data_IF_792372041528
#
_entry.id   IF_792372041528
#
_cell.length_a   1.000
_cell.length_b   1.000
_cell.length_c   1.000
_cell.angle_alpha   90.00
_cell.angle_beta   90.00
_cell.angle_gamma   90.00
#
_symmetry.space_group_name_H-M   'P 1'
#
loop_
_entity.id
_entity.type
_entity.pdbx_description
1 polymer ?
#
# COMPACT_ATOMS: atom_id res chain seq x y z
N UNK A 1 -21.64 27.34 -0.63
CA UNK A 1 -21.67 25.85 0.12
C UNK A 1 -20.68 26.81 1.43
N UNK A 2 -21.44 26.13 2.94
CA UNK A 2 -21.05 27.03 4.23
C UNK A 2 -20.51 25.97 4.71
N UNK A 3 -19.74 25.96 5.97
CA UNK A 3 -19.30 25.08 6.95
C UNK A 3 -20.02 25.30 8.27
N UNK A 4 -20.23 24.11 8.66
CA UNK A 4 -20.71 24.18 10.06
C UNK A 4 -19.84 23.65 11.37
N UNK A 5 -19.88 24.03 12.23
CA UNK A 5 -19.07 24.02 13.41
C UNK A 5 -18.61 22.68 13.85
N UNK A 6 -19.29 21.76 13.01
CA UNK A 6 -18.67 20.32 13.05
C UNK A 6 -17.60 19.87 11.96
N UNK A 7 -17.21 20.73 11.53
CA UNK A 7 -16.24 21.30 10.27
C UNK A 7 -16.14 20.32 8.99
N UNK A 8 -18.01 20.22 8.73
CA UNK A 8 -18.59 20.11 7.26
C UNK A 8 -19.11 21.19 6.61
N UNK A 9 -19.18 20.51 5.24
CA UNK A 9 -19.65 21.40 3.93
C UNK A 9 -20.64 21.12 3.93
N UNK A 10 -21.89 22.07 4.09
CA UNK A 10 -23.08 21.81 3.15
C UNK A 10 -23.35 22.70 2.34
N UNK A 11 -23.92 22.48 1.50
CA UNK A 11 -25.16 22.59 -0.02
C UNK A 11 -26.09 23.79 0.51
N UNK A 12 -26.28 24.98 0.27
CA UNK A 12 -27.62 25.27 1.10
C UNK A 12 -28.45 25.85 -0.59
N UNK A 13 -29.38 24.81 -0.49
CA UNK A 13 -30.38 24.79 -1.90
C UNK A 13 -31.16 26.23 -1.82
N UNK A 14 -32.23 26.27 -0.60
CA UNK A 14 -32.85 27.54 -0.05
C UNK A 14 -33.10 27.15 1.02
N UNK A 15 -33.29 28.85 1.00
CA UNK A 15 -33.74 29.57 2.16
C UNK A 15 -34.99 30.34 2.10
N UNK A 16 -35.99 29.99 3.29
CA UNK A 16 -37.32 30.60 3.34
C UNK A 16 -37.41 31.20 5.16
N UNK A 17 -37.90 32.12 5.38
CA UNK A 17 -38.24 32.77 6.12
C UNK A 17 -38.05 32.14 7.84
N UNK A 18 -38.26 31.40 7.53
CA UNK A 18 -38.49 30.09 9.04
C UNK A 18 -37.50 28.87 9.02
N UNK A 19 -37.00 28.69 8.04
CA UNK A 19 -36.12 27.47 7.01
C UNK A 19 -34.65 27.54 6.46
N UNK A 20 -33.98 27.14 6.28
CA UNK A 20 -33.04 26.74 5.92
C UNK A 20 -33.08 25.21 5.16
N UNK A 21 -32.89 25.07 3.89
CA UNK A 21 -32.88 23.69 3.58
C UNK A 21 -31.37 23.61 2.90
N UNK A 22 -30.56 21.83 3.34
CA UNK A 22 -29.30 22.13 3.44
C UNK A 22 -29.06 20.48 2.59
N UNK A 23 -27.78 20.20 1.85
CA UNK A 23 -27.57 18.90 1.51
C UNK A 23 -25.88 18.93 1.98
N UNK A 24 -26.26 17.63 2.57
CA UNK A 24 -24.71 17.14 3.19
C UNK A 24 -23.60 16.45 1.95
N UNK A 25 -22.71 16.32 2.55
CA UNK A 25 -21.44 16.21 1.69
C UNK A 25 -21.73 14.43 0.50
N UNK A 26 -22.25 13.86 1.49
CA UNK A 26 -23.10 12.44 0.84
C UNK A 26 -24.50 12.80 -0.28
N UNK A 27 -24.95 13.76 -0.53
CA UNK A 27 -26.32 14.36 -1.47
C UNK A 27 -27.02 13.49 -0.27
N UNK A 28 -27.92 14.01 1.07
CA UNK A 28 -28.37 13.96 2.12
C UNK A 28 -29.32 15.25 2.30
N UNK A 29 -30.43 15.55 1.66
CA UNK A 29 -31.30 16.53 1.87
C UNK A 29 -31.82 16.41 3.44
N UNK A 30 -31.58 18.20 4.20
CA UNK A 30 -31.85 18.21 5.65
C UNK A 30 -32.45 19.24 5.20
N UNK A 31 -33.58 19.69 6.45
CA UNK A 31 -33.85 20.89 6.38
C UNK A 31 -34.12 21.04 8.25
N UNK A 32 -33.50 22.47 8.64
CA UNK A 32 -33.06 22.80 9.51
C UNK A 32 -33.47 24.47 9.59
N UNK A 33 -34.25 25.08 11.02
CA UNK A 33 -34.45 26.07 11.81
C UNK A 33 -33.59 27.07 11.23
N UNK A 34 -34.36 28.55 10.86
CA UNK A 34 -32.45 29.32 10.80
C UNK A 34 -32.02 29.48 12.05
N UNK A 35 -32.40 29.68 12.82
CA UNK A 35 -31.95 29.90 14.61
C UNK A 35 -30.80 28.75 14.88
N UNK A 36 -31.91 28.04 14.39
CA UNK A 36 -30.34 26.52 14.89
C UNK A 36 -29.50 26.44 13.40
N UNK A 37 -29.64 27.35 12.49
CA UNK A 37 -28.48 26.86 11.57
C UNK A 37 -27.60 28.19 11.78
N UNK A 38 -27.95 29.16 12.27
CA UNK A 38 -26.92 30.83 12.64
C UNK A 38 -26.37 30.07 13.82
N UNK A 39 -26.69 29.31 14.54
CA UNK A 39 -25.93 29.12 15.90
C UNK A 39 -24.80 27.66 15.14
N UNK A 40 -24.98 27.73 14.52
CA UNK A 40 -24.19 26.16 13.95
C UNK A 40 -23.37 26.33 13.08
N UNK A 41 -23.26 27.78 12.25
CA UNK A 41 -22.71 28.51 11.13
C UNK A 41 -21.39 28.74 11.64
N UNK A 42 -20.23 28.38 11.10
CA UNK A 42 -18.95 29.24 11.56
C UNK A 42 -18.81 30.15 11.03
N UNK A 43 -19.44 31.11 10.19
CA UNK A 43 -18.79 31.79 9.54
C UNK A 43 -18.22 32.31 8.41
N UNK A 44 -17.90 31.06 7.89
CA UNK A 44 -17.12 30.36 6.81
C UNK A 44 -17.84 30.21 5.79
N UNK A 45 -18.11 31.04 4.23
CA UNK A 45 -18.48 30.77 3.22
C UNK A 45 -17.38 30.32 1.87
N UNK A 46 -17.81 29.62 1.34
CA UNK A 46 -17.02 29.12 0.05
C UNK A 46 -18.07 28.98 -1.27
N UNK A 47 -17.91 30.60 -1.68
CA UNK A 47 -18.12 30.66 -2.87
C UNK A 47 -17.43 29.95 -4.09
N UNK A 48 -18.08 29.76 -4.65
CA UNK A 48 -17.62 29.11 -6.27
C UNK A 48 -18.01 29.69 -7.31
N UNK A 49 -17.09 30.58 -8.26
CA UNK A 49 -17.14 31.50 -9.14
C UNK A 49 -17.48 30.57 -10.18
N UNK A 50 -18.69 30.52 -10.88
CA UNK A 50 -18.73 29.97 -12.56
C UNK A 50 -17.61 30.25 -13.10
N UNK A 51 -16.40 30.22 -12.85
CA UNK A 51 -15.25 30.45 -14.17
C UNK A 51 -15.54 29.57 -15.55
N UNK A 52 -16.02 30.27 -16.38
CA UNK A 52 -16.26 29.40 -17.78
C UNK A 52 -15.15 28.82 -18.42
N UNK A 53 -13.80 28.99 -17.87
CA UNK A 53 -12.98 28.03 -17.96
C UNK A 53 -12.13 27.66 -16.66
N UNK A 54 -12.68 26.87 -16.06
CA UNK A 54 -12.78 26.15 -14.46
C UNK A 54 -11.34 25.08 -14.86
N UNK A 55 -11.09 24.85 -16.17
CA UNK A 55 -10.07 23.89 -16.85
C UNK A 55 -8.94 23.93 -16.03
N UNK A 56 -8.12 22.79 -15.52
CA UNK A 56 -6.79 23.04 -14.76
C UNK A 56 -5.74 22.98 -15.77
N UNK A 57 -5.28 24.09 -16.56
CA UNK A 57 -4.22 24.79 -17.02
C UNK A 57 -2.68 23.40 -17.34
N UNK A 58 -3.05 23.14 -18.78
CA UNK A 58 -2.28 22.26 -19.18
C UNK A 58 -2.83 20.59 -18.94
N UNK A 59 -4.30 20.62 -18.72
CA UNK A 59 -4.78 19.37 -18.66
C UNK A 59 -4.20 18.21 -19.56
N UNK A 60 -4.33 18.61 -21.02
CA UNK A 60 -4.19 17.24 -21.93
C UNK A 60 -2.41 16.90 -21.90
N UNK A 61 -1.88 18.29 -21.24
CA UNK A 61 0.20 17.27 -20.89
C UNK A 61 -0.02 16.42 -19.75
N UNK A 62 -0.78 17.68 -18.93
CA UNK A 62 -0.24 16.39 -17.86
C UNK A 62 -1.34 14.89 -17.90
N UNK A 63 -2.58 14.53 -18.27
CA UNK A 63 -3.46 13.28 -18.88
C UNK A 63 -2.67 12.65 -19.68
N UNK A 64 -1.62 13.27 -20.56
CA UNK A 64 -0.98 12.68 -21.63
C UNK A 64 0.09 12.10 -21.00
N UNK A 65 1.05 12.69 -20.13
CA UNK A 65 2.15 12.82 -19.42
C UNK A 65 1.66 11.09 -18.26
N UNK A 66 0.50 11.45 -17.69
CA UNK A 66 0.20 10.61 -16.97
C UNK A 66 -0.46 9.00 -17.31
N UNK A 67 -0.78 9.11 -19.15
CA UNK A 67 -0.80 8.01 -19.36
C UNK A 67 0.28 7.44 -20.16
N UNK A 68 1.19 7.94 -20.45
CA UNK A 68 2.54 7.61 -20.88
C UNK A 68 3.17 7.17 -19.65
N UNK A 69 3.27 7.25 -18.52
CA UNK A 69 3.38 6.66 -17.26
C UNK A 69 2.69 5.55 -16.25
N UNK A 70 1.38 5.26 -16.97
CA UNK A 70 1.00 4.29 -16.97
C UNK A 70 1.35 3.13 -17.68
N UNK A 71 1.56 3.45 -19.36
CA UNK A 71 1.71 2.45 -20.51
C UNK A 71 3.40 2.11 -19.77
N UNK A 72 3.92 3.25 -19.79
CA UNK A 72 5.47 2.69 -18.97
C UNK A 72 5.39 1.81 -18.07
N UNK A 73 4.76 2.16 -16.78
CA UNK A 73 4.44 0.95 -15.82
C UNK A 73 4.15 -0.12 -15.82
N UNK A 74 2.98 -0.15 -16.91
CA UNK A 74 2.34 -1.58 -17.40
C UNK A 74 3.23 -2.28 -18.35
N UNK A 75 4.05 -2.09 -19.41
CA UNK A 75 5.30 -2.14 -20.31
C UNK A 75 6.00 -2.66 -19.18
N UNK A 76 6.99 -2.18 -18.24
CA UNK A 76 7.87 -2.87 -17.10
C UNK A 76 7.46 -3.50 -16.49
N UNK A 77 6.56 -3.72 -16.20
CA UNK A 77 5.68 -5.03 -15.19
C UNK A 77 5.60 -6.22 -16.09
N UNK A 78 4.76 -5.93 -17.30
CA UNK A 78 4.64 -7.11 -18.60
C UNK A 78 6.03 -7.52 -18.62
N UNK A 79 7.30 -6.81 -19.09
CA UNK A 79 8.06 -7.17 -18.91
C UNK A 79 9.29 -8.41 -18.37
N UNK A 80 9.04 -7.42 -17.15
CA UNK A 80 9.60 -8.51 -15.98
C UNK A 80 8.76 -9.37 -15.73
N UNK A 81 7.46 -10.00 -16.11
CA UNK A 81 6.49 -11.14 -16.00
C UNK A 81 6.87 -12.26 -16.97
N UNK A 82 7.29 -11.54 -18.21
CA UNK A 82 7.49 -12.40 -19.71
C UNK A 82 9.40 -13.18 -19.22
N UNK A 83 10.14 -12.20 -18.38
CA UNK A 83 11.34 -12.50 -18.38
C UNK A 83 11.19 -14.04 -16.65
N UNK A 84 10.46 -13.18 -15.67
CA UNK A 84 10.67 -14.26 -14.65
C UNK A 84 10.04 -15.38 -15.51
N UNK A 85 8.97 -15.73 -16.54
CA UNK A 85 8.35 -17.10 -17.02
C UNK A 85 9.57 -17.60 -17.99
N UNK A 86 10.60 -16.67 -18.41
CA UNK A 86 11.24 -17.59 -19.47
C UNK A 86 12.31 -18.42 -18.62
N UNK A 87 12.29 -17.19 -17.58
CA UNK A 87 13.77 -17.98 -16.00
C UNK A 87 13.13 -19.08 -15.35
N UNK A 88 12.04 -19.11 -15.37
CA UNK A 88 11.26 -20.28 -14.53
C UNK A 88 11.25 -21.69 -15.42
N UNK A 89 10.99 -21.43 -16.86
CA UNK A 89 10.85 -22.68 -17.84
C UNK A 89 12.30 -23.26 -18.27
N UNK A 90 13.24 -22.22 -18.45
CA UNK A 90 14.86 -22.70 -18.48
C UNK A 90 15.08 -23.08 -17.64
N UNK A 91 14.85 -22.99 -15.91
CA UNK A 91 15.18 -23.48 -14.72
C UNK A 91 14.55 -24.66 -14.54
N UNK A 92 13.22 -25.16 -15.70
CA UNK A 92 12.52 -26.53 -15.50
C UNK A 92 13.15 -27.76 -16.22
N UNK A 93 14.03 -27.34 -17.24
CA UNK A 93 14.38 -28.36 -17.69
C UNK A 93 15.43 -29.01 -16.76
N UNK A 94 16.19 -28.82 -15.77
CA UNK A 94 17.11 -29.06 -15.21
C UNK A 94 16.94 -29.17 -13.24
N UNK A 95 15.51 -29.69 -13.25
CA UNK A 95 15.08 -29.89 -11.64
C UNK A 95 13.96 -30.97 -12.12
N UNK A 96 13.92 -31.48 -10.78
CA UNK A 96 12.95 -32.83 -10.59
C UNK A 96 11.85 -31.81 -10.25
N UNK A 97 10.89 -32.59 -10.49
CA UNK A 97 8.98 -32.59 -9.96
C UNK A 97 8.88 -31.64 -8.64
N UNK A 98 9.85 -31.97 -7.64
CA UNK A 98 9.43 -31.81 -6.39
C UNK A 98 10.05 -30.43 -6.24
N UNK A 99 11.33 -30.20 -6.42
CA UNK A 99 12.16 -28.84 -6.50
C UNK A 99 11.35 -28.21 -7.28
N UNK A 100 10.56 -28.49 -8.36
CA UNK A 100 9.58 -27.11 -9.12
C UNK A 100 8.57 -26.47 -8.38
N UNK A 101 7.77 -27.66 -7.47
CA UNK A 101 6.87 -27.33 -7.00
C UNK A 101 7.40 -26.85 -5.70
N UNK A 102 8.47 -26.55 -5.04
CA UNK A 102 8.99 -25.89 -4.24
C UNK A 102 9.38 -24.67 -4.39
N UNK A 103 10.06 -24.22 -5.93
CA UNK A 103 9.95 -22.84 -6.13
C UNK A 103 9.13 -22.27 -6.55
N UNK A 104 7.83 -22.73 -7.14
CA UNK A 104 6.68 -21.90 -7.20
C UNK A 104 5.75 -21.48 -6.23
N UNK A 105 5.88 -22.35 -4.90
CA UNK A 105 5.62 -21.82 -3.57
C UNK A 105 6.05 -20.59 -3.16
N UNK A 106 7.90 -21.10 -3.23
CA UNK A 106 8.31 -19.38 -3.25
C UNK A 106 8.26 -18.65 -3.76
N UNK A 107 8.12 -18.24 -5.21
CA UNK A 107 7.86 -18.10 -6.11
C UNK A 107 6.58 -16.94 -5.62
N UNK A 108 5.43 -17.76 -5.38
CA UNK A 108 4.17 -17.01 -5.07
C UNK A 108 3.98 -16.45 -3.95
N UNK A 109 5.06 -16.82 -2.83
CA UNK A 109 5.15 -16.17 -1.18
C UNK A 109 5.97 -14.58 -1.66
N UNK A 110 7.13 -14.64 -2.26
CA UNK A 110 7.81 -13.63 -2.43
C UNK A 110 6.87 -12.47 -3.25
N UNK A 111 6.46 -12.90 -4.55
CA UNK A 111 5.63 -12.23 -5.15
C UNK A 111 4.32 -11.79 -4.18
N UNK A 112 3.58 -12.29 -3.36
CA UNK A 112 2.88 -11.86 -2.52
C UNK A 112 3.29 -10.41 -1.79
N UNK A 113 4.75 -10.91 -1.27
CA UNK A 113 5.57 -10.07 -0.10
C UNK A 113 5.97 -9.01 -1.20
N UNK A 114 6.10 -9.23 -2.54
CA UNK A 114 6.35 -7.67 -3.21
C UNK A 114 5.11 -6.75 -3.35
N UNK A 115 3.70 -7.39 -3.42
CA UNK A 115 2.65 -7.10 -3.35
C UNK A 115 2.22 -6.12 -2.45
N UNK A 116 2.76 -6.52 -1.26
CA UNK A 116 2.20 -5.82 0.39
C UNK A 116 2.87 -4.52 0.04
N UNK A 117 4.65 -4.97 -0.12
CA UNK A 117 5.18 -4.16 0.13
C UNK A 117 5.07 -2.54 -1.06
N UNK A 118 4.86 -2.81 -1.82
CA UNK A 118 3.89 -2.00 -2.78
C UNK A 118 3.08 -1.25 -2.67
N UNK A 119 2.11 -1.83 -1.86
CA UNK A 119 0.77 -1.13 -1.35
C UNK A 119 1.01 -0.27 0.20
N UNK A 120 2.63 -1.04 0.22
CA UNK A 120 2.90 0.50 1.70
C UNK A 120 3.18 1.54 1.18
N UNK A 121 3.86 0.69 -0.11
CA UNK A 121 4.77 2.64 -0.29
C UNK A 121 3.94 3.54 -1.02
N UNK A 122 2.77 2.68 -1.87
CA UNK A 122 0.70 3.46 -1.98
C UNK A 122 0.36 4.32 -1.12
N UNK A 123 0.85 3.69 0.53
CA UNK A 123 0.38 4.54 1.53
C UNK A 123 0.93 5.69 2.42
N UNK A 124 2.30 5.00 2.16
CA UNK A 124 3.04 6.26 2.52
C UNK A 124 3.21 7.39 1.80
N UNK A 125 3.24 7.08 0.22
CA UNK A 125 2.84 8.22 -1.21
C UNK A 125 1.50 8.97 -0.84
N UNK A 126 0.76 7.64 -1.28
CA UNK A 126 -0.91 8.96 -1.18
C UNK A 126 -2.00 8.79 -0.02
N UNK A 127 -2.14 9.82 0.01
CA UNK A 127 -2.88 10.01 1.56
C UNK A 127 -3.96 9.30 1.59
N UNK A 128 -4.29 8.69 0.23
CA UNK A 128 -6.05 7.72 0.51
C UNK A 128 -5.89 7.02 -1.01
N UNK A 129 -5.81 5.75 -0.32
CA UNK A 129 -6.28 4.19 -1.19
C UNK A 129 -7.42 3.48 0.13
N UNK A 130 -8.39 3.82 -0.49
CA UNK A 130 -9.28 3.20 -0.71
C UNK A 130 -9.31 1.82 -0.13
N UNK A 131 -8.80 0.67 -0.71
CA UNK A 131 -8.64 -0.50 -0.47
C UNK A 131 -7.54 -0.44 1.43
N UNK A 132 -6.86 0.71 1.35
CA UNK A 132 -5.91 0.44 2.97
C UNK A 132 -6.94 1.02 3.74
N UNK A 133 -8.10 2.05 3.82
CA UNK A 133 -9.34 2.48 4.28
C UNK A 133 -9.93 1.18 5.21
N UNK A 134 -10.47 0.39 3.55
CA UNK A 134 -11.31 -0.73 4.44
C UNK A 134 -10.77 -1.35 5.82
N UNK A 135 -9.37 -2.22 5.07
CA UNK A 135 -8.72 -3.33 6.24
C UNK A 135 -7.97 -2.55 6.92
N UNK A 136 -7.47 -1.83 6.97
CA UNK A 136 -6.43 -0.71 7.78
C UNK A 136 -6.91 0.44 9.33
N UNK A 137 -8.47 0.58 9.39
CA UNK A 137 -9.23 0.66 10.00
C UNK A 137 -10.28 0.16 11.09
N UNK A 138 -9.61 -1.26 11.39
CA UNK A 138 -10.67 -2.76 11.42
C UNK A 138 -10.34 -2.15 13.33
N UNK A 139 -11.27 -1.38 13.75
CA UNK A 139 -11.07 -0.98 14.99
C UNK A 139 -9.84 0.04 15.68
N UNK A 140 -9.91 0.00 17.55
CA UNK A 140 -9.23 1.08 18.22
C UNK A 140 -7.57 1.01 17.90
N UNK A 141 -7.37 0.01 17.98
CA UNK A 141 -5.65 -0.46 17.78
C UNK A 141 -5.51 -0.47 16.26
N UNK A 142 -6.14 -0.86 15.19
CA UNK A 142 -5.50 -0.90 13.92
C UNK A 142 -5.34 0.05 12.95
N UNK A 143 -4.09 0.71 13.00
CA UNK A 143 -4.10 1.60 12.20
C UNK A 143 -2.24 1.90 11.26
N UNK A 144 -2.37 1.21 9.73
CA UNK A 144 -1.27 1.26 9.28
C UNK A 144 -0.70 2.62 8.89
N UNK A 145 -1.62 3.54 8.76
CA UNK A 145 -1.76 5.21 8.77
C UNK A 145 -0.50 5.47 9.87
N UNK A 146 -0.63 5.23 10.62
CA UNK A 146 0.17 5.84 12.04
C UNK A 146 1.69 5.06 11.68
N UNK A 147 1.54 3.93 11.50
CA UNK A 147 2.51 2.91 11.27
C UNK A 147 3.57 3.74 10.50
N UNK A 148 3.11 3.18 9.82
CA UNK A 148 3.68 3.91 8.00
C UNK A 148 4.31 5.44 8.05
N UNK A 149 2.82 6.06 7.94
CA UNK A 149 3.57 7.25 8.64
C UNK A 149 4.87 7.93 9.78
N UNK A 150 5.17 6.87 10.83
CA UNK A 150 5.76 7.40 11.78
C UNK A 150 7.16 7.17 11.39
N UNK A 151 7.98 8.41 12.10
CA UNK A 151 9.32 8.24 12.02
C UNK A 151 10.09 7.22 12.15
N UNK A 152 9.42 5.88 12.28
CA UNK A 152 10.42 4.55 12.22
C UNK A 152 10.34 4.14 11.47
N UNK A 153 9.17 4.67 10.26
CA UNK A 153 8.95 3.71 8.76
C UNK A 153 10.11 4.12 8.25
N UNK A 154 11.01 5.34 8.46
CA UNK A 154 12.25 5.11 7.55
C UNK A 154 13.19 4.21 7.84
N UNK A 155 14.20 4.32 6.87
CA UNK A 155 15.51 3.63 7.19
C UNK A 155 16.50 4.56 6.68
N UNK A 156 17.27 5.34 8.05
CA UNK A 156 18.33 6.51 7.41
C UNK A 156 17.36 8.07 7.25
N UNK A 157 16.57 7.72 7.73
CA UNK A 157 15.18 8.70 6.66
C UNK A 157 15.31 9.46 5.62
N UNK A 158 15.15 8.83 4.87
CA UNK A 158 15.66 8.84 3.18
C UNK A 158 14.87 7.88 2.31
N UNK A 159 15.63 6.73 2.94
CA UNK A 159 14.94 5.23 2.58
C UNK A 159 13.94 4.68 3.20
N UNK A 160 12.52 4.14 2.46
CA UNK A 160 11.57 3.45 3.17
C UNK A 160 11.92 1.80 3.79
N UNK A 161 11.23 1.72 4.65
CA UNK A 161 11.17 0.15 5.02
C UNK A 161 10.87 -0.74 4.08
N UNK A 162 9.93 0.31 3.26
CA UNK A 162 8.99 -0.50 2.42
C UNK A 162 9.79 -0.78 1.19
N UNK A 163 10.22 -0.16 0.66
CA UNK A 163 11.29 0.49 -0.35
C UNK A 163 12.33 -1.16 -0.30
N UNK A 164 12.65 -1.08 1.05
CA UNK A 164 13.74 -2.07 1.19
C UNK A 164 13.34 -3.51 0.94
N UNK A 165 11.81 -3.67 1.41
CA UNK A 165 11.05 -4.93 1.21
C UNK A 165 11.00 -5.53 -0.01
N UNK A 166 10.41 -4.39 -0.93
CA UNK A 166 10.42 -4.63 -2.86
C UNK A 166 11.75 -4.76 -2.82
N UNK A 167 12.90 -4.50 -2.81
CA UNK A 167 14.21 -4.46 -3.21
C UNK A 167 15.04 -6.38 -2.68
N UNK A 168 14.16 -5.98 -1.35
CA UNK A 168 14.50 -7.59 -0.86
C UNK A 168 13.70 -8.77 -1.99
N UNK A 169 12.41 -8.76 -1.93
CA UNK A 169 11.30 -10.16 -2.07
C UNK A 169 11.75 -9.72 -3.83
N UNK A 170 12.27 -9.08 -4.66
CA UNK A 170 12.76 -8.66 -6.03
C UNK A 170 13.84 -9.48 -5.99
N UNK A 171 14.74 -9.21 -5.40
CA UNK A 171 15.91 -10.05 -5.46
C UNK A 171 16.31 -11.80 -5.08
N UNK A 172 15.28 -12.12 -4.31
CA UNK A 172 15.22 -13.07 -3.90
C UNK A 172 13.83 -13.85 -4.87
N UNK A 173 12.85 -13.44 -5.48
CA UNK A 173 12.14 -13.94 -6.58
C UNK A 173 13.45 -14.04 -7.80
N UNK A 174 13.90 -13.38 -8.17
CA UNK A 174 15.22 -13.68 -9.24
C UNK A 174 16.00 -14.55 -8.84
N UNK A 175 16.45 -14.98 -7.65
CA UNK A 175 17.06 -16.12 -7.33
C UNK A 175 16.87 -16.97 -7.55
N UNK A 176 15.64 -17.48 -7.10
CA UNK A 176 14.51 -18.54 -7.27
C UNK A 176 14.07 -18.66 -8.59
N UNK A 177 14.04 -17.90 -9.46
CA UNK A 177 13.79 -18.28 -10.80
C UNK A 177 14.89 -18.43 -11.50
N UNK A 178 16.40 -17.88 -11.29
CA UNK A 178 17.60 -18.13 -12.60
C UNK A 178 18.01 -19.73 -11.67
N UNK A 179 18.57 -19.50 -10.19
CA UNK A 179 19.26 -20.67 -9.71
C UNK A 179 18.70 -22.01 -9.67
N UNK A 180 19.25 -22.95 -10.26
CA UNK A 180 18.66 -24.37 -10.48
C UNK A 180 18.83 -24.64 -8.82
N UNK A 181 17.90 -25.74 -8.29
CA UNK A 181 17.91 -26.69 -6.72
C UNK A 181 19.01 -27.40 -7.13
N UNK A 182 20.22 -26.95 -7.14
CA UNK A 182 21.22 -28.10 -6.76
C UNK A 182 21.93 -27.28 -5.71
N UNK A 183 22.93 -28.23 -4.49
CA UNK A 183 23.61 -28.05 -3.97
C UNK A 183 24.23 -26.53 -2.87
N UNK A 184 24.54 -26.78 -4.61
CA UNK A 184 25.52 -25.42 -3.96
C UNK A 184 24.79 -23.75 -4.52
N UNK A 185 24.13 -23.26 -4.27
CA UNK A 185 22.91 -22.56 -5.39
C UNK A 185 22.06 -22.53 -3.65
N UNK A 186 21.93 -23.56 -3.05
CA UNK A 186 21.04 -23.47 -1.96
C UNK A 186 21.95 -22.14 -0.29
N UNK A 187 23.22 -22.67 -0.27
CA UNK A 187 23.83 -21.77 0.50
C UNK A 187 23.55 -20.55 0.53
N UNK A 188 23.66 -20.02 -0.65
CA UNK A 188 23.84 -18.50 -0.31
C UNK A 188 22.34 -17.80 -0.22
N UNK A 189 21.41 -18.51 -0.94
CA UNK A 189 20.15 -17.95 -0.75
C UNK A 189 19.57 -18.41 0.52
N UNK A 190 19.81 -19.09 1.60
CA UNK A 190 20.11 -19.09 3.00
C UNK A 190 20.03 -18.06 3.62
N UNK A 191 21.32 -17.59 3.59
CA UNK A 191 21.83 -16.21 4.19
C UNK A 191 20.98 -14.82 3.63
N UNK A 192 20.57 -15.10 2.39
CA UNK A 192 19.36 -14.28 2.46
C UNK A 192 18.12 -13.96 2.90
N UNK A 193 17.47 -15.30 3.06
CA UNK A 193 16.53 -15.73 3.28
C UNK A 193 16.44 -15.49 5.09
N UNK A 194 17.54 -15.32 5.76
CA UNK A 194 17.99 -14.83 7.46
C UNK A 194 18.47 -13.17 7.34
N UNK A 195 18.65 -12.89 6.37
CA UNK A 195 18.85 -11.02 6.84
C UNK A 195 18.01 -10.63 6.98
N UNK A 196 16.27 -10.58 6.36
CA UNK A 196 15.24 -9.75 7.51
C UNK A 196 15.00 -10.36 8.73
N UNK A 197 15.70 -11.21 9.41
CA UNK A 197 15.13 -11.51 10.95
C UNK A 197 15.09 -10.53 11.97
N UNK A 198 16.62 -10.12 11.92
CA UNK A 198 16.28 -9.05 12.98
C UNK A 198 15.47 -7.84 12.71
N UNK A 199 14.90 -7.16 11.06
CA UNK A 199 14.44 -6.17 11.19
C UNK A 199 12.70 -6.77 11.24
N UNK A 200 12.22 -8.06 11.37
CA UNK A 200 10.76 -8.34 11.39
C UNK A 200 11.21 -8.19 13.36
N UNK A 201 12.20 -8.66 14.24
CA UNK A 201 11.90 -8.28 15.76
C UNK A 201 11.59 -6.53 16.08
N UNK A 202 12.35 -5.58 15.26
CA UNK A 202 12.35 -4.30 15.14
C UNK A 202 10.91 -3.74 14.57
N UNK A 203 10.62 -4.65 13.64
CA UNK A 203 9.16 -4.11 13.35
C UNK A 203 7.69 -4.62 13.78
N UNK A 204 8.25 -5.51 14.59
CA UNK A 204 7.25 -5.93 16.24
C UNK A 204 7.63 -4.88 17.77
N UNK A 205 8.66 -4.64 17.86
CA UNK A 205 8.94 -3.69 18.47
C UNK A 205 8.65 -2.54 18.54
N UNK A 206 8.75 -2.13 17.86
CA UNK A 206 8.04 -0.47 17.19
C UNK A 206 6.65 -0.47 16.97
N UNK A 207 6.18 -1.01 16.49
CA UNK A 207 4.27 -1.28 16.78
C UNK A 207 3.93 -1.55 17.88
N UNK A 208 4.35 -2.57 18.75
CA UNK A 208 3.90 -2.98 19.98
C UNK A 208 3.93 -1.86 20.81
N UNK A 209 5.79 -1.53 21.16
CA UNK A 209 6.01 -0.26 22.58
C UNK A 209 5.90 1.03 22.30
N UNK A 210 6.68 1.18 21.29
CA UNK A 210 6.79 3.03 20.43
C UNK A 210 5.66 3.36 20.05
N UNK A 211 4.61 2.83 19.24
CA UNK A 211 3.22 3.02 18.49
C UNK A 211 2.14 2.79 19.18
N UNK A 212 2.29 1.75 19.44
CA UNK A 212 1.44 1.45 20.31
C UNK A 212 -0.09 0.94 19.80
N UNK A 213 0.36 0.65 18.16
CA UNK A 213 -0.72 0.32 16.99
C UNK A 213 -0.33 -0.54 16.26
N UNK A 214 -1.59 -1.49 15.15
CA UNK A 214 -0.84 -2.44 14.67
C UNK A 214 -1.16 -2.27 13.14
N UNK A 215 -0.59 -2.74 12.43
CA UNK A 215 0.08 -2.75 10.90
C UNK A 215 -0.51 -4.15 9.95
N UNK A 216 -1.79 -4.18 9.97
CA UNK A 216 -1.95 -5.27 8.98
C UNK A 216 -0.96 -6.04 7.89
N UNK A 217 -0.46 -4.69 7.24
CA UNK A 217 0.41 -4.93 5.97
C UNK A 217 1.81 -5.59 6.93
N UNK A 218 2.04 -4.80 7.47
CA UNK A 218 3.67 -4.85 8.26
C UNK A 218 3.68 -6.18 9.03
N UNK A 219 2.54 -6.49 9.81
CA UNK A 219 2.51 -8.22 10.00
C UNK A 219 2.58 -9.26 9.24
N UNK A 220 1.50 -8.91 7.62
CA UNK A 220 1.78 -10.01 6.76
C UNK A 220 3.35 -10.15 6.65
N UNK A 221 3.51 -8.77 6.61
CA UNK A 221 5.19 -9.09 5.26
C UNK A 221 6.51 -9.46 6.87
N UNK A 222 6.01 -9.60 7.70
CA UNK A 222 6.61 -10.25 9.11
C UNK A 222 5.71 -11.46 8.50
N UNK A 223 5.28 -12.13 8.57
CA UNK A 223 4.70 -13.47 8.35
C UNK A 223 5.25 -13.90 7.20
N UNK A 224 5.42 -13.70 6.01
CA UNK A 224 6.50 -13.95 4.82
C UNK A 224 7.61 -14.19 5.13
N UNK A 225 8.63 -13.41 5.71
CA UNK A 225 9.66 -12.88 6.44
C UNK A 225 9.64 -14.29 7.00
N UNK A 226 9.01 -14.85 7.94
CA UNK A 226 9.32 -16.04 8.70
C UNK A 226 9.37 -17.30 8.08
N UNK A 227 7.80 -17.29 7.24
CA UNK A 227 7.55 -18.02 6.31
C UNK A 227 8.44 -18.91 5.21
N UNK A 228 9.43 -17.60 4.68
CA UNK A 228 10.75 -17.64 3.86
C UNK A 228 11.75 -18.62 4.43
N UNK A 229 11.68 -17.74 5.63
CA UNK A 229 12.98 -18.54 7.22
C UNK A 229 12.80 -20.00 7.37
N UNK A 230 11.56 -20.13 7.59
CA UNK A 230 11.26 -21.54 8.11
C UNK A 230 11.69 -22.42 6.84
N UNK A 231 11.20 -22.37 5.78
CA UNK A 231 11.51 -22.83 4.28
C UNK A 231 12.67 -23.97 4.19
N UNK A 232 14.23 -23.79 5.23
CA UNK A 232 14.97 -24.32 4.92
C UNK A 232 14.56 -25.68 6.08
N UNK A 233 13.75 -26.06 7.19
CA UNK A 233 13.82 -26.77 8.10
C UNK A 233 13.06 -28.33 6.81
N UNK A 234 13.12 -28.24 6.34
CA UNK A 234 12.42 -29.13 5.10
C UNK A 234 13.48 -29.65 4.20
N UNK A 235 14.23 -28.48 3.77
CA UNK A 235 15.38 -29.28 2.68
C UNK A 235 15.98 -29.96 3.33
N UNK A 236 16.73 -29.61 4.76
CA UNK A 236 17.56 -30.51 5.99
C UNK A 236 17.16 -31.91 5.94
N UNK A 237 16.17 -32.29 5.12
CA UNK A 237 15.16 -33.58 5.25
C UNK A 237 15.14 -34.52 4.35
N UNK A 238 15.64 -33.73 3.11
CA UNK A 238 15.61 -35.06 1.65
C UNK A 238 17.08 -34.96 1.23
#
# INVERSE_FOLDING_TARGET
MLRIKKNEFVWVTQVTDSKVYLEDSFGKKISDDIETFEQEWSGIALAIEDIVDAGEPSYKEKYDKGLRKKIFEYTFMSSYMILLFALVYFSWMNDTAISILYKLILLFVNMTGCYIAYTLIKQEKFQINRLAQRFCKVGKHVDCFQVTRSNYSKFFGWLSWAELGIAYFSAVTLWVAIAPISSHWISPLWWLLLLPLPFTLWSLYTQAFLIRKWCLFCCTIVFILWLNALTRSKLDFD
#
